data_IF_311191252539
#
_entry.id   IF_311191252539
#
_cell.length_a   1.000
_cell.length_b   1.000
_cell.length_c   1.000
_cell.angle_alpha   90.00
_cell.angle_beta   90.00
_cell.angle_gamma   90.00
#
_symmetry.space_group_name_H-M   'P 1'
#
loop_
_entity.id
_entity.type
_entity.pdbx_description
1 polymer ?
#
# COMPACT_ATOMS: atom_id res chain seq x y z
N UNK A 1 -9.37 22.82 -26.61
CA UNK A 1 -7.59 21.82 -26.03
C UNK A 1 -8.74 20.52 -25.13
N UNK A 2 -8.69 19.43 -26.07
CA UNK A 2 -9.21 18.44 -25.31
C UNK A 2 -7.62 17.75 -24.42
N UNK A 3 -8.12 17.79 -23.31
CA UNK A 3 -7.11 16.63 -23.01
C UNK A 3 -7.61 15.47 -22.82
N UNK A 4 -6.87 14.51 -23.50
CA UNK A 4 -7.03 13.11 -23.80
C UNK A 4 -6.79 12.37 -22.68
N UNK A 5 -7.56 12.43 -21.80
CA UNK A 5 -7.79 11.36 -20.50
C UNK A 5 -7.83 9.68 -21.35
N UNK A 6 -6.74 9.38 -21.35
CA UNK A 6 -6.51 7.68 -22.04
C UNK A 6 -6.51 6.88 -20.92
N UNK A 7 -7.88 6.79 -20.14
CA UNK A 7 -8.29 5.78 -19.63
C UNK A 7 -7.72 4.81 -19.94
N UNK A 8 -7.06 3.89 -19.00
CA UNK A 8 -5.92 2.68 -19.06
C UNK A 8 -5.01 2.29 -19.60
N UNK A 9 -4.05 3.45 -19.91
CA UNK A 9 -2.35 3.61 -19.61
C UNK A 9 -2.18 3.95 -18.65
N UNK A 10 -1.27 3.29 -17.52
CA UNK A 10 -0.73 3.93 -16.49
C UNK A 10 0.35 4.41 -16.81
N UNK A 11 0.21 5.53 -17.07
CA UNK A 11 1.17 6.73 -17.09
C UNK A 11 2.05 6.76 -15.42
N UNK A 12 3.41 6.33 -15.95
CA UNK A 12 4.14 7.36 -14.27
C UNK A 12 4.42 8.61 -14.53
N UNK A 13 3.41 9.11 -13.31
CA UNK A 13 3.77 10.77 -13.15
C UNK A 13 4.96 10.54 -12.27
N UNK A 14 6.08 11.55 -13.58
CA UNK A 14 7.34 11.84 -12.58
C UNK A 14 7.74 12.92 -12.91
N UNK A 15 8.02 13.63 -12.08
CA UNK A 15 8.28 15.18 -11.90
C UNK A 15 9.89 15.21 -13.02
N UNK A 16 9.63 15.58 -14.17
CA UNK A 16 11.07 15.86 -14.99
C UNK A 16 11.11 17.74 -15.33
N UNK A 17 12.02 17.92 -16.24
CA UNK A 17 12.98 18.65 -16.68
C UNK A 17 13.22 19.61 -15.39
N UNK A 18 12.84 21.27 -15.81
CA UNK A 18 13.44 22.18 -14.50
C UNK A 18 12.96 21.82 -13.23
N UNK A 19 11.64 21.62 -13.05
CA UNK A 19 11.18 21.09 -11.42
C UNK A 19 12.21 20.27 -11.04
N UNK A 20 12.39 18.62 -11.59
CA UNK A 20 13.49 18.27 -11.27
C UNK A 20 14.84 18.28 -10.96
N UNK A 21 15.36 19.11 -11.70
CA UNK A 21 16.56 19.87 -11.43
C UNK A 21 17.05 20.66 -9.92
N UNK A 22 15.43 21.57 -9.98
CA UNK A 22 15.39 22.36 -8.74
C UNK A 22 15.27 21.26 -7.29
N UNK A 23 14.91 20.52 -7.71
CA UNK A 23 14.64 19.15 -6.71
C UNK A 23 16.41 18.59 -6.20
N UNK A 24 16.81 18.22 -7.24
CA UNK A 24 17.92 17.92 -7.07
C UNK A 24 19.12 19.10 -6.55
N UNK A 25 19.08 20.24 -7.07
CA UNK A 25 19.57 21.33 -6.50
C UNK A 25 19.90 21.74 -5.03
N UNK A 26 17.96 21.76 -4.63
CA UNK A 26 17.92 21.53 -3.30
C UNK A 26 17.90 20.56 -2.47
N UNK A 27 18.35 19.85 -2.75
CA UNK A 27 18.99 18.35 -1.92
C UNK A 27 17.85 18.02 -1.31
N UNK A 28 16.57 18.24 -1.76
CA UNK A 28 15.27 17.62 -1.06
C UNK A 28 15.13 16.26 -0.57
N UNK A 29 14.72 15.52 0.64
CA UNK A 29 14.94 14.57 1.32
C UNK A 29 14.13 13.71 0.74
N UNK A 30 12.86 14.06 0.24
CA UNK A 30 11.64 13.76 -0.35
C UNK A 30 11.41 14.17 -2.09
N UNK A 31 10.94 13.45 -3.43
CA UNK A 31 10.79 14.62 -4.49
C UNK A 31 9.26 14.09 -4.46
N UNK A 32 9.20 15.28 -5.25
CA UNK A 32 7.33 15.02 -5.17
C UNK A 32 6.18 14.36 -5.64
N UNK A 33 7.07 13.44 -6.93
CA UNK A 33 6.78 11.83 -7.18
C UNK A 33 7.80 10.97 -7.06
N UNK A 34 7.68 10.54 -5.86
CA UNK A 34 8.44 9.42 -5.85
C UNK A 34 8.25 8.62 -6.41
N UNK A 35 9.37 7.61 -6.96
CA UNK A 35 8.87 6.33 -7.72
C UNK A 35 9.90 5.57 -7.99
N UNK A 36 9.72 4.39 -8.31
CA UNK A 36 10.82 3.24 -8.43
C UNK A 36 10.51 2.28 -9.47
N UNK A 37 11.70 1.99 -10.43
CA UNK A 37 10.97 0.99 -11.25
C UNK A 37 11.74 -0.07 -10.87
N UNK A 38 11.22 -1.71 -10.77
CA UNK A 38 11.70 -2.83 -9.73
C UNK A 38 11.29 -3.67 -11.12
N UNK A 39 12.58 -4.61 -11.30
CA UNK A 39 13.20 -5.55 -12.34
C UNK A 39 12.50 -6.81 -11.27
N UNK A 40 12.13 -7.63 -11.95
CA UNK A 40 12.37 -9.13 -11.53
C UNK A 40 12.95 -10.06 -12.01
N UNK A 41 13.07 -10.89 -10.85
CA UNK A 41 14.27 -12.39 -11.17
C UNK A 41 14.07 -13.08 -12.54
N UNK A 42 14.95 -13.38 -12.87
CA UNK A 42 15.23 -14.19 -14.30
C UNK A 42 13.92 -15.19 -14.45
N UNK A 43 13.34 -16.16 -13.34
CA UNK A 43 12.23 -16.83 -13.26
C UNK A 43 10.78 -16.65 -12.71
N UNK A 44 11.07 -15.16 -12.75
CA UNK A 44 9.35 -14.38 -12.64
C UNK A 44 9.13 -13.51 -14.03
N UNK A 45 10.19 -13.15 -14.15
CA UNK A 45 10.06 -11.53 -15.30
C UNK A 45 9.37 -12.16 -17.04
N UNK A 46 9.40 -13.22 -16.88
CA UNK A 46 8.62 -13.88 -18.18
C UNK A 46 7.05 -14.05 -17.71
N UNK A 47 7.00 -14.27 -16.16
CA UNK A 47 4.99 -14.65 -16.31
C UNK A 47 4.68 -13.44 -15.81
N UNK A 48 3.19 -13.19 -16.29
CA UNK A 48 2.59 -12.17 -16.43
C UNK A 48 2.12 -12.64 -14.68
N UNK A 49 1.41 -13.10 -14.17
CA UNK A 49 0.90 -14.34 -13.11
C UNK A 49 1.67 -14.07 -11.93
N UNK A 50 3.02 -14.39 -12.20
CA UNK A 50 3.87 -14.16 -11.37
C UNK A 50 4.58 -13.26 -10.73
N UNK A 51 4.34 -11.93 -12.01
CA UNK A 51 4.90 -10.80 -12.02
C UNK A 51 3.73 -10.13 -10.76
N UNK A 52 2.28 -10.34 -11.23
CA UNK A 52 1.17 -9.75 -10.30
C UNK A 52 0.89 -10.04 -9.31
N UNK A 53 2.03 -11.32 -8.60
CA UNK A 53 1.94 -12.03 -7.21
C UNK A 53 2.84 -11.23 -6.31
N UNK A 54 4.11 -10.96 -7.32
CA UNK A 54 4.78 -9.85 -6.84
C UNK A 54 4.58 -8.22 -6.61
N UNK A 55 3.88 -7.76 -7.13
CA UNK A 55 3.37 -6.87 -7.91
C UNK A 55 2.22 -6.70 -6.33
N UNK A 56 1.84 -7.82 -5.90
CA UNK A 56 0.62 -7.61 -4.81
C UNK A 56 1.30 -7.16 -3.64
N UNK A 57 2.40 -8.31 -3.51
CA UNK A 57 3.17 -7.99 -2.01
C UNK A 57 4.08 -6.94 -1.99
N UNK A 58 3.98 -6.24 -3.00
CA UNK A 58 4.98 -4.67 -2.82
C UNK A 58 3.98 -3.29 -2.56
N UNK A 59 2.65 -3.93 -2.82
CA UNK A 59 1.40 -2.56 -3.16
C UNK A 59 1.05 -2.55 -1.71
N UNK A 60 1.25 -1.36 -0.88
CA UNK A 60 0.75 -0.93 0.49
C UNK A 60 -0.67 -1.31 0.20
N UNK A 61 -1.31 -2.21 1.30
CA UNK A 61 -2.53 -2.45 1.60
C UNK A 61 -3.07 -1.60 2.79
N UNK A 62 -3.94 -0.58 3.58
CA UNK A 62 -4.44 -0.57 4.41
C UNK A 62 -5.53 -1.08 5.11
N UNK A 63 -5.53 -1.39 6.12
CA UNK A 63 -7.10 -1.53 7.29
C UNK A 63 -8.55 -0.61 6.34
N UNK A 64 -8.07 0.56 6.38
CA UNK A 64 -9.06 1.24 4.98
C UNK A 64 -9.23 0.99 3.80
N UNK A 65 -8.54 0.41 2.97
CA UNK A 65 -8.72 -0.10 1.84
C UNK A 65 -9.13 -1.33 1.77
N UNK A 66 -9.67 -2.18 2.66
CA UNK A 66 -10.14 -3.63 3.05
C UNK A 66 -11.61 -3.34 3.54
N UNK A 67 -11.93 -2.01 3.96
CA UNK A 67 -13.36 -1.68 4.73
C UNK A 67 -14.35 -1.10 3.97
N UNK A 68 -15.18 -1.37 4.10
CA UNK A 68 -16.04 -0.62 3.25
C UNK A 68 -17.34 0.47 3.89
N UNK A 69 -17.26 -0.36 5.51
CA UNK A 69 -18.16 0.87 6.16
C UNK A 69 -17.20 0.92 7.49
N UNK A 70 -17.38 1.86 8.28
CA UNK A 70 -17.15 1.55 9.95
C UNK A 70 -18.06 2.58 10.89
N UNK A 71 -18.72 1.80 11.77
CA UNK A 71 -19.70 2.06 12.61
C UNK A 71 -19.10 2.20 13.91
N UNK A 72 -19.10 3.48 14.45
CA UNK A 72 -18.82 3.62 16.54
C UNK A 72 -20.03 3.22 16.93
N UNK A 73 -20.27 2.72 17.91
CA UNK A 73 -21.46 2.81 18.88
C UNK A 73 -20.77 3.49 20.09
N UNK A 74 -22.03 4.08 20.94
CA UNK A 74 -21.90 5.19 22.35
C UNK A 74 -21.11 4.00 23.40
N UNK A 75 -21.01 2.26 23.00
CA UNK A 75 -20.41 1.92 23.75
C UNK A 75 -18.98 1.25 23.97
N UNK A 76 -18.24 2.24 23.10
CA UNK A 76 -16.68 2.33 22.85
C UNK A 76 -16.74 1.18 21.93
N UNK A 77 -17.69 0.60 21.18
CA UNK A 77 -17.35 -0.60 20.20
C UNK A 77 -17.05 0.07 18.17
N UNK A 78 -15.97 -0.57 18.25
CA UNK A 78 -15.44 -0.04 16.47
C UNK A 78 -15.98 -1.65 15.56
N UNK A 79 -16.84 -1.01 15.05
CA UNK A 79 -17.28 -1.96 13.83
C UNK A 79 -16.58 -1.77 12.20
N UNK A 80 -16.26 -2.22 11.77
CA UNK A 80 -15.54 -3.03 10.78
C UNK A 80 -15.92 -3.82 9.61
N UNK A 81 -16.41 -3.05 8.65
CA UNK A 81 -17.31 -3.97 7.62
C UNK A 81 -16.34 -4.27 6.38
N UNK A 82 -16.05 -5.48 6.37
CA UNK A 82 -15.02 -5.86 5.01
C UNK A 82 -15.02 -6.09 4.53
N UNK A 83 -14.65 -5.75 3.20
CA UNK A 83 -15.22 -5.83 1.82
C UNK A 83 -14.07 -7.67 0.98
N UNK A 84 -14.69 -8.33 1.41
CA UNK A 84 -14.76 -9.23 0.58
C UNK A 84 -13.38 -9.42 -0.98
N UNK A 85 -14.50 -8.57 -1.85
CA UNK A 85 -13.60 -8.36 -2.84
C UNK A 85 -12.13 -7.80 -2.97
N UNK A 86 -12.21 -7.14 -2.07
CA UNK A 86 -10.87 -6.10 -1.94
C UNK A 86 -10.17 -7.29 -1.49
N UNK A 87 -10.83 -7.62 -0.48
CA UNK A 87 -9.61 -9.14 0.23
C UNK A 87 -8.90 -9.98 -0.91
N UNK A 88 -10.06 -10.54 -1.37
CA UNK A 88 -9.52 -11.54 -2.46
C UNK A 88 -8.63 -10.65 -3.63
N UNK A 89 -8.65 -9.28 -4.09
CA UNK A 89 -7.78 -9.11 -4.93
C UNK A 89 -6.80 -8.71 -4.21
N UNK A 90 -6.70 -7.99 -3.12
CA UNK A 90 -4.61 -8.48 -2.66
C UNK A 90 -4.73 -9.44 -1.86
N UNK A 91 -5.55 -10.13 -2.23
CA UNK A 91 -4.88 -11.71 -0.95
C UNK A 91 -4.72 -11.54 0.51
N UNK A 92 -5.58 -10.59 0.93
CA UNK A 92 -5.46 -10.16 2.26
C UNK A 92 -6.48 -11.31 2.92
N UNK A 93 -6.20 -12.03 4.21
CA UNK A 93 -7.28 -12.88 4.95
C UNK A 93 -7.61 -12.17 6.33
N UNK A 94 -8.90 -12.58 6.38
CA UNK A 94 -9.20 -11.70 7.84
C UNK A 94 -7.65 -11.87 9.32
N UNK A 95 -7.42 -13.25 9.08
CA UNK A 95 -6.22 -13.03 9.51
C UNK A 95 -4.94 -12.45 9.47
N UNK A 96 -4.77 -12.03 8.29
CA UNK A 96 -3.79 -10.58 8.14
C UNK A 96 -4.15 -9.73 8.93
N UNK A 97 -5.07 -9.00 8.43
CA UNK A 97 -6.30 -8.18 9.26
C UNK A 97 -5.71 -8.21 10.88
N UNK A 98 -6.65 -9.14 11.42
CA UNK A 98 -6.42 -9.38 12.80
C UNK A 98 -5.05 -9.39 13.18
N UNK A 99 -4.41 -10.16 13.12
CA UNK A 99 -2.47 -9.93 13.18
C UNK A 99 -2.13 -8.57 13.38
N UNK A 100 -2.47 -8.33 12.51
CA UNK A 100 -1.61 -6.45 12.06
C UNK A 100 -2.63 -5.05 13.08
N UNK A 101 -3.94 -5.56 13.43
CA UNK A 101 -4.42 -4.86 14.28
C UNK A 101 -3.80 -5.27 16.07
N UNK A 102 -3.33 -6.49 16.40
CA UNK A 102 -3.08 -7.07 17.69
C UNK A 102 -1.63 -6.53 18.59
N UNK A 103 -1.18 -5.47 17.36
CA UNK A 103 -0.16 -4.66 18.17
C UNK A 103 -0.34 -3.69 18.65
N UNK A 104 -1.68 -3.29 18.69
CA UNK A 104 -2.20 -2.01 19.56
C UNK A 104 -3.50 -2.79 20.66
N UNK A 105 -2.76 -3.04 21.99
CA UNK A 105 -3.35 -3.09 22.92
C UNK A 105 -4.37 -2.69 23.76
N UNK A 106 -4.93 -1.77 23.02
CA UNK A 106 -6.29 -0.66 23.57
C UNK A 106 -7.78 -1.34 23.19
N UNK A 107 -7.45 -2.18 22.58
CA UNK A 107 -8.91 -2.97 21.99
C UNK A 107 -8.85 -4.13 22.21
N UNK A 108 -9.73 -5.10 22.47
CA UNK A 108 -10.48 -6.55 21.97
C UNK A 108 -10.75 -7.13 20.71
N UNK A 109 -10.38 -7.71 20.14
CA UNK A 109 -10.64 -8.47 18.79
C UNK A 109 -12.07 -9.62 18.94
N UNK A 110 -12.96 -8.93 18.48
CA UNK A 110 -13.99 -10.25 18.24
C UNK A 110 -14.35 -10.63 16.34
N UNK A 111 -13.85 -11.53 15.61
CA UNK A 111 -14.42 -11.44 14.04
C UNK A 111 -15.92 -12.53 13.86
N UNK A 112 -16.41 -11.70 13.60
CA UNK A 112 -18.12 -12.16 13.14
C UNK A 112 -18.64 -12.26 11.64
N UNK A 113 -17.75 -13.36 11.30
CA UNK A 113 -18.09 -13.44 9.75
C UNK A 113 -17.24 -12.58 8.74
N UNK A 114 -17.65 -11.40 8.28
CA UNK A 114 -17.45 -10.59 7.44
C UNK A 114 -16.96 -8.92 8.35
N UNK A 115 -17.10 -9.20 9.51
CA UNK A 115 -16.93 -7.63 10.22
C UNK A 115 -15.82 -8.25 11.42
N UNK A 116 -14.98 -7.08 11.72
CA UNK A 116 -14.11 -7.13 12.80
C UNK A 116 -14.74 -5.87 14.44
N UNK A 117 -14.87 -6.73 15.29
CA UNK A 117 -15.87 -5.81 16.08
C UNK A 117 -14.72 -5.43 17.27
N UNK A 118 -13.58 -4.64 17.39
CA UNK A 118 -13.01 -3.83 18.14
C UNK A 118 -13.65 -3.38 19.72
N UNK A 119 -13.37 -3.82 20.87
CA UNK A 119 -14.03 -3.03 22.29
C UNK A 119 -13.05 -2.72 22.91
N UNK A 120 -13.19 -1.56 23.03
CA UNK A 120 -12.04 -0.42 23.61
C UNK A 120 -11.65 -0.81 25.30
N UNK A 121 -10.61 -1.52 25.66
CA UNK A 121 -10.31 -1.98 27.44
C UNK A 121 -10.80 -0.44 28.11
N UNK A 122 -11.00 1.04 27.64
CA UNK A 122 -11.22 1.51 28.53
C UNK A 122 -12.09 2.67 27.93
N UNK A 123 -13.25 3.09 29.15
CA UNK A 123 -13.85 3.96 28.36
C UNK A 123 -13.64 5.05 27.98
N UNK A 124 -13.66 5.80 26.50
CA UNK A 124 -13.10 6.90 25.95
C UNK A 124 -13.84 7.75 25.17
N UNK A 125 -13.83 8.73 25.45
CA UNK A 125 -14.66 9.96 24.78
C UNK A 125 -14.42 10.10 23.46
N UNK A 126 -15.92 10.38 22.42
CA UNK A 126 -15.58 10.19 21.13
C UNK A 126 -14.82 10.97 20.71
N UNK A 127 -14.28 11.73 20.96
CA UNK A 127 -12.33 12.54 19.83
C UNK A 127 -11.65 11.03 20.29
N UNK A 128 -11.13 10.63 21.44
CA UNK A 128 -10.47 9.73 20.99
C UNK A 128 -10.68 8.38 20.65
N UNK A 129 -11.93 8.14 20.62
CA UNK A 129 -12.65 6.69 19.79
C UNK A 129 -12.11 7.13 18.02
N UNK A 130 -12.56 8.36 17.89
CA UNK A 130 -12.21 8.39 16.25
C UNK A 130 -11.04 9.00 15.99
N UNK A 131 -10.05 9.28 17.14
CA UNK A 131 -8.70 9.19 17.00
C UNK A 131 -7.97 8.14 16.73
N UNK A 132 -8.87 7.29 17.12
CA UNK A 132 -8.24 5.89 17.47
C UNK A 132 -8.63 5.16 15.98
N UNK A 133 -9.83 5.28 16.00
CA UNK A 133 -10.44 4.60 14.36
C UNK A 133 -9.79 5.18 13.31
N UNK A 134 -9.11 6.62 13.32
CA UNK A 134 -8.33 7.23 11.81
C UNK A 134 -6.75 6.17 12.11
N UNK A 135 -6.10 5.74 13.40
CA UNK A 135 -5.22 5.51 13.65
C UNK A 135 -5.19 3.88 12.89
N UNK A 136 -6.29 3.13 13.32
CA UNK A 136 -6.61 1.64 13.11
C UNK A 136 -6.69 1.16 11.26
N UNK A 137 -7.34 2.35 11.09
CA UNK A 137 -7.43 2.72 9.49
C UNK A 137 -6.32 2.90 8.76
N UNK A 138 -5.51 3.75 8.84
CA UNK A 138 -3.83 3.51 8.46
C UNK A 138 -3.02 2.57 8.88
N UNK A 139 -3.22 1.21 9.77
CA UNK A 139 -2.40 0.39 9.85
C UNK A 139 -2.56 -0.33 8.69
N UNK A 140 -1.40 -1.03 8.16
CA UNK A 140 -0.77 -1.11 7.27
C UNK A 140 -1.17 -2.75 7.34
N UNK A 141 -1.76 -3.28 6.79
CA UNK A 141 -1.81 -5.13 6.43
C UNK A 141 -0.96 -5.87 6.04
N UNK A 142 -0.65 -5.28 4.59
CA UNK A 142 0.36 -5.77 4.10
C UNK A 142 0.94 -4.91 3.03
N UNK A 143 1.92 -5.20 2.27
CA UNK A 143 2.76 -4.22 1.14
C UNK A 143 3.65 -4.21 2.05
N UNK A 144 4.28 -3.29 1.24
CA UNK A 144 5.26 -2.17 1.58
C UNK A 144 4.89 -0.66 1.46
N UNK A 145 5.28 -0.01 3.00
CA UNK A 145 4.99 0.99 3.13
C UNK A 145 5.27 2.29 2.15
N UNK A 146 4.68 3.49 2.44
CA UNK A 146 4.80 4.46 1.08
C UNK A 146 4.59 4.04 -0.60
N UNK A 147 4.26 2.92 -0.47
CA UNK A 147 3.75 2.50 -1.78
C UNK A 147 2.46 2.65 -2.44
N UNK A 148 1.62 3.50 -2.70
CA UNK A 148 0.73 3.62 -2.82
C UNK A 148 -0.01 3.28 -4.07
N UNK A 149 0.94 2.65 -4.67
CA UNK A 149 0.25 2.50 -6.49
C UNK A 149 1.20 1.49 -7.21
N UNK A 150 1.20 0.83 -7.64
CA UNK A 150 1.74 -0.32 -8.63
C UNK A 150 1.15 -1.03 -9.49
N UNK A 151 1.65 -0.47 -10.56
CA UNK A 151 1.85 -0.79 -12.39
C UNK A 151 2.69 -1.37 -12.76
N UNK A 152 2.62 -2.23 -13.68
CA UNK A 152 2.79 -3.09 -14.52
C UNK A 152 3.08 -2.91 -16.07
N UNK A 153 4.26 -2.68 -15.96
CA UNK A 153 5.06 -2.89 -17.50
C UNK A 153 5.15 -3.60 -18.52
N UNK A 154 5.77 -3.85 -19.77
CA UNK A 154 6.67 -4.91 -20.27
C UNK A 154 7.86 -3.97 -21.21
N UNK A 155 9.01 -4.69 -20.84
CA UNK A 155 9.65 -4.08 -21.61
C UNK A 155 10.77 -5.27 -22.08
N UNK A 156 11.08 -4.64 -22.99
CA UNK A 156 11.85 -6.13 -23.84
C UNK A 156 11.35 -7.44 -23.43
N UNK A 157 10.20 -7.58 -23.68
CA UNK A 157 9.39 -8.76 -23.57
C UNK A 157 9.51 -8.88 -22.09
N UNK A 158 9.79 -8.75 -20.76
CA UNK A 158 10.25 -8.96 -19.67
C UNK A 158 8.86 -7.69 -18.99
N UNK A 159 8.35 -8.58 -17.46
CA UNK A 159 7.89 -7.30 -16.85
C UNK A 159 8.31 -7.44 -15.76
N UNK A 160 8.28 -5.45 -15.67
CA UNK A 160 8.87 -4.71 -14.99
C UNK A 160 7.57 -3.50 -14.04
N UNK A 161 7.86 -3.81 -12.85
CA UNK A 161 6.89 -3.12 -11.59
C UNK A 161 7.53 -1.42 -11.62
N UNK A 162 6.15 -1.17 -12.16
CA UNK A 162 6.59 0.47 -11.80
C UNK A 162 5.74 1.05 -10.30
N UNK A 163 6.39 1.92 -9.67
CA UNK A 163 5.45 2.10 -8.06
C UNK A 163 5.32 3.38 -8.21
N UNK A 164 3.85 4.50 -7.73
CA UNK A 164 3.92 5.58 -7.25
C UNK A 164 4.36 5.68 -5.50
N UNK A 165 5.65 6.06 -5.19
CA UNK A 165 5.96 6.07 -3.82
C UNK A 165 7.66 5.48 -4.02
N UNK A 166 8.10 5.29 -2.87
CA UNK A 166 9.33 4.80 -2.72
C UNK A 166 9.80 4.05 -1.27
N UNK A 167 10.32 3.17 -1.00
CA UNK A 167 10.54 2.57 0.24
C UNK A 167 11.70 1.61 -0.14
N UNK A 168 12.84 1.80 -0.71
CA UNK A 168 14.06 1.02 -1.40
C UNK A 168 14.08 -0.42 0.04
N UNK A 169 14.74 0.17 0.64
CA UNK A 169 15.21 -0.94 1.62
C UNK A 169 13.98 -2.12 1.66
N UNK A 170 12.81 -1.68 1.95
CA UNK A 170 11.95 -2.88 2.18
C UNK A 170 11.14 -3.40 0.84
N UNK A 171 11.70 -2.58 0.39
CA UNK A 171 11.09 -3.30 -1.51
C UNK A 171 12.17 -4.93 -1.75
N UNK A 172 13.62 -4.16 -1.66
CA UNK A 172 14.86 -5.13 -1.73
C UNK A 172 14.50 -6.70 -0.34
N UNK A 173 13.86 -6.72 0.31
CA UNK A 173 13.40 -7.52 1.38
C UNK A 173 12.11 -8.24 0.68
N UNK A 174 11.20 -7.72 -0.32
CA UNK A 174 10.23 -8.88 -1.39
C UNK A 174 11.14 -9.96 -1.73
N UNK A 175 10.42 -11.42 -1.81
CA UNK A 175 11.04 -11.79 -2.60
C UNK A 175 10.44 -12.27 -4.15
N UNK A 176 11.70 -12.39 -5.33
CA UNK A 176 11.41 -12.35 -6.13
C UNK A 176 11.63 -11.28 -7.15
N UNK A 177 12.07 -10.13 -6.63
CA UNK A 177 12.94 -8.97 -7.21
C UNK A 177 14.62 -8.77 -7.63
N UNK A 178 14.81 -8.53 -8.33
CA UNK A 178 16.16 -8.71 -8.80
C UNK A 178 16.63 -7.50 -8.22
N UNK A 179 17.15 -7.63 -6.71
CA UNK A 179 17.85 -6.72 -5.69
C UNK A 179 19.19 -5.53 -6.59
N UNK A 180 19.48 -6.11 -7.95
CA UNK A 180 20.57 -5.33 -8.23
C UNK A 180 19.96 -4.32 -9.19
N UNK A 181 18.62 -4.49 -9.78
CA UNK A 181 17.70 -3.98 -10.61
C UNK A 181 16.90 -2.92 -10.02
N UNK A 182 16.78 -2.55 -9.24
CA UNK A 182 15.78 -1.56 -8.50
C UNK A 182 16.36 -0.34 -9.22
N UNK A 183 15.36 0.32 -9.60
CA UNK A 183 15.72 2.12 -9.67
C UNK A 183 15.06 2.71 -8.91
N UNK A 184 15.29 3.72 -8.40
CA UNK A 184 14.35 5.21 -7.92
C UNK A 184 15.12 6.29 -8.13
N UNK A 185 13.67 7.20 -7.87
CA UNK A 185 14.04 8.43 -8.28
C UNK A 185 14.31 9.40 -6.91
N UNK A 186 14.37 8.59 -6.04
CA UNK A 186 14.91 9.32 -4.55
C UNK A 186 16.36 8.92 -4.41
N UNK A 187 17.24 10.10 -4.22
CA UNK A 187 18.26 10.10 -3.99
C UNK A 187 18.68 9.74 -2.39
N UNK A 188 18.14 9.60 -1.50
CA UNK A 188 18.71 9.79 -0.13
C UNK A 188 18.31 8.16 -0.02
N UNK A 189 17.83 7.11 -0.67
CA UNK A 189 17.08 5.47 -0.58
C UNK A 189 18.48 4.71 -0.58
#
# INVERSE_FOLDING_TARGET
LRTFHTAGIAEKNVTLGLPRIIELVDARKKPATPAMDIYLDKKIKASRESAISVARNILETSVNDLVIDTETDHSSEIILELDNNMLRSRKCTVEDMTLALESNKKFTQEVVKDTIILKLVEESDSITVNTLLNKILKTIVKGVPEIARVTMKQENGEWVIQTTGSNLIKVLEVEGIDKFNVRTNNIFE
#
